data_IF_144538511237
#
_entry.id   IF_144538511237
#
_cell.length_a   1.000
_cell.length_b   1.000
_cell.length_c   1.000
_cell.angle_alpha   90.00
_cell.angle_beta   90.00
_cell.angle_gamma   90.00
#
_symmetry.space_group_name_H-M   'P 1'
#
loop_
_entity.id
_entity.type
_entity.pdbx_description
1 polymer ?
#
# COMPACT_ATOMS: atom_id res chain seq x y z
N UNK A 1 63.50 55.84 -58.34
CA UNK A 1 64.42 56.30 -58.06
C UNK A 1 64.92 54.91 -57.28
N UNK A 2 66.03 54.41 -57.19
CA UNK A 2 66.75 53.00 -56.33
C UNK A 2 65.57 52.07 -56.22
N UNK A 3 65.81 51.00 -56.81
CA UNK A 3 67.06 49.79 -56.73
C UNK A 3 66.80 48.83 -55.54
N UNK A 4 66.44 47.80 -55.36
CA UNK A 4 67.03 46.10 -56.18
C UNK A 4 66.25 44.91 -55.70
N UNK A 5 66.51 44.27 -56.75
CA UNK A 5 66.33 42.77 -56.63
C UNK A 5 66.39 41.83 -55.31
N UNK A 6 65.58 40.61 -55.97
CA UNK A 6 66.13 39.29 -55.81
C UNK A 6 67.17 38.96 -54.42
N UNK A 7 67.21 37.79 -53.88
CA UNK A 7 67.23 36.53 -54.04
C UNK A 7 66.85 35.41 -53.25
N UNK A 8 66.85 34.41 -53.48
CA UNK A 8 67.70 33.12 -52.63
C UNK A 8 67.56 33.33 -51.50
N UNK A 9 67.71 30.97 -51.22
CA UNK A 9 67.19 29.66 -51.63
C UNK A 9 67.03 28.84 -50.58
N UNK A 10 67.37 27.80 -51.32
CA UNK A 10 67.48 26.66 -50.05
C UNK A 10 66.60 26.10 -49.15
N UNK A 11 65.92 24.73 -49.45
CA UNK A 11 66.34 23.61 -48.94
C UNK A 11 66.61 22.83 -47.69
N UNK A 12 66.04 22.19 -46.92
CA UNK A 12 66.04 20.61 -47.97
C UNK A 12 65.24 20.47 -47.11
N UNK A 13 64.76 18.63 -46.98
CA UNK A 13 64.04 17.18 -46.51
C UNK A 13 64.19 17.32 -44.95
N UNK A 14 62.75 16.70 -44.38
CA UNK A 14 63.13 14.79 -44.45
C UNK A 14 62.07 14.32 -43.17
N UNK A 15 61.28 13.35 -43.80
CA UNK A 15 60.44 12.96 -43.11
C UNK A 15 60.24 12.46 -41.90
N UNK A 16 59.41 12.79 -41.20
CA UNK A 16 58.18 11.92 -40.74
C UNK A 16 57.07 11.45 -40.89
N UNK A 17 56.60 9.88 -40.95
CA UNK A 17 55.47 9.28 -41.40
C UNK A 17 54.59 9.31 -39.86
N UNK A 18 53.24 9.48 -40.25
CA UNK A 18 52.28 9.70 -39.28
C UNK A 18 50.96 9.58 -39.43
N UNK A 19 50.67 8.77 -40.27
CA UNK A 19 48.82 7.78 -40.78
C UNK A 19 48.28 7.94 -39.15
N UNK A 20 47.09 8.52 -38.69
CA UNK A 20 46.16 8.37 -37.82
C UNK A 20 44.71 8.94 -38.58
N UNK A 21 44.40 7.48 -39.43
CA UNK A 21 43.17 7.24 -40.10
C UNK A 21 41.95 7.18 -38.76
N UNK A 22 41.39 8.49 -38.57
CA UNK A 22 40.45 8.31 -37.78
C UNK A 22 39.23 7.41 -38.29
N UNK A 23 39.45 6.24 -37.91
CA UNK A 23 37.68 5.31 -37.76
C UNK A 23 36.91 6.12 -37.23
N UNK A 24 35.70 6.26 -37.68
CA UNK A 24 34.56 6.81 -37.33
C UNK A 24 34.00 5.70 -37.23
N UNK A 25 33.86 4.63 -35.87
CA UNK A 25 33.28 3.67 -35.26
C UNK A 25 31.79 5.03 -34.82
N UNK A 26 30.52 4.95 -35.62
CA UNK A 26 29.22 5.07 -35.77
C UNK A 26 28.82 3.78 -35.14
N UNK A 27 28.96 3.82 -33.32
CA UNK A 27 28.17 3.00 -32.43
C UNK A 27 26.99 3.87 -32.57
N UNK A 28 25.99 3.01 -33.33
CA UNK A 28 24.73 2.76 -33.67
C UNK A 28 23.87 2.62 -32.57
N UNK A 29 23.51 3.94 -31.35
CA UNK A 29 23.38 3.81 -30.26
C UNK A 29 21.39 3.37 -30.92
N UNK A 30 21.21 1.86 -30.46
CA UNK A 30 20.06 1.30 -30.84
C UNK A 30 19.48 2.04 -29.40
N UNK A 31 18.95 3.20 -29.48
CA UNK A 31 17.59 3.81 -28.36
C UNK A 31 16.83 2.93 -28.12
N UNK A 32 17.06 2.11 -27.66
CA UNK A 32 15.86 1.41 -26.97
C UNK A 32 15.30 2.22 -26.50
N UNK A 33 13.74 2.55 -27.02
CA UNK A 33 12.81 3.63 -26.64
C UNK A 33 12.33 2.19 -25.57
N UNK A 34 12.50 2.54 -24.73
CA UNK A 34 12.01 2.03 -23.21
C UNK A 34 10.57 2.31 -23.91
N UNK A 35 9.70 1.83 -23.84
CA UNK A 35 8.30 1.96 -24.17
C UNK A 35 7.82 2.22 -22.43
N UNK A 36 7.64 3.10 -21.73
CA UNK A 36 7.34 3.09 -20.61
C UNK A 36 5.70 2.69 -20.93
N UNK A 37 5.89 1.63 -20.25
CA UNK A 37 4.42 1.11 -20.14
C UNK A 37 4.13 1.99 -18.83
N UNK A 38 2.68 2.51 -19.73
CA UNK A 38 2.24 3.37 -19.04
C UNK A 38 1.45 2.51 -18.13
N UNK A 39 1.75 2.59 -16.84
CA UNK A 39 1.36 2.17 -15.42
C UNK A 39 0.07 2.31 -15.11
N UNK A 40 -1.15 1.25 -15.91
CA UNK A 40 -2.47 1.56 -15.45
C UNK A 40 -2.31 1.13 -13.48
N UNK A 41 -2.82 2.22 -13.03
CA UNK A 41 -3.11 2.15 -11.61
C UNK A 41 -4.85 2.11 -11.04
N UNK A 42 -5.31 0.96 -11.68
CA UNK A 42 -6.75 0.95 -10.88
C UNK A 42 -6.87 0.25 -9.85
N UNK A 43 -7.32 0.66 -9.28
CA UNK A 43 -7.61 0.61 -7.44
C UNK A 43 -8.84 0.10 -7.11
N UNK A 44 -8.90 -1.01 -6.39
CA UNK A 44 -10.21 -1.23 -5.84
C UNK A 44 -9.89 -1.08 -4.47
N UNK A 45 -10.30 -0.23 -3.85
CA UNK A 45 -10.56 -0.11 -2.69
C UNK A 45 -12.10 -0.16 -1.85
N UNK A 46 -11.86 -1.62 -0.70
CA UNK A 46 -12.76 -1.66 0.15
C UNK A 46 -12.34 -0.78 1.28
N UNK A 47 -13.24 0.34 1.40
CA UNK A 47 -13.81 1.09 2.87
C UNK A 47 -14.71 0.90 3.38
N UNK A 48 -14.00 0.02 4.34
CA UNK A 48 -15.16 -0.69 5.08
C UNK A 48 -15.64 0.53 6.69
N UNK A 49 -14.55 1.52 7.05
CA UNK A 49 -14.65 2.44 7.34
C UNK A 49 -14.24 3.80 7.82
N UNK A 50 -15.45 4.07 6.26
CA UNK A 50 -15.95 5.58 5.89
C UNK A 50 -14.61 6.48 6.07
N UNK A 51 -13.01 5.73 5.39
CA UNK A 51 -12.12 6.66 5.27
C UNK A 51 -11.69 7.70 3.98
N UNK A 52 -12.39 8.78 4.38
CA UNK A 52 -12.64 9.47 3.41
C UNK A 52 -11.18 10.64 2.82
N UNK A 53 -10.51 10.72 4.51
CA UNK A 53 -9.11 10.76 3.94
C UNK A 53 -8.05 9.55 3.47
N UNK A 54 -8.40 8.48 3.51
CA UNK A 54 -7.42 7.89 3.67
C UNK A 54 -7.98 7.40 1.58
N UNK A 55 -9.30 7.65 1.43
CA UNK A 55 -9.16 7.62 -0.22
C UNK A 55 -9.00 8.45 -0.84
N UNK A 56 -8.70 10.03 -0.12
CA UNK A 56 -8.27 11.51 -0.77
C UNK A 56 -6.84 11.01 -0.54
N UNK A 57 -6.25 10.37 0.36
CA UNK A 57 -4.80 10.01 -0.18
C UNK A 57 -4.53 9.19 -1.08
N UNK A 58 -5.19 8.42 -1.56
CA UNK A 58 -5.02 6.97 -2.97
C UNK A 58 -5.15 8.11 -4.20
N UNK A 59 -6.15 8.60 -3.72
CA UNK A 59 -6.72 9.94 -4.93
C UNK A 59 -5.65 10.85 -5.71
N UNK A 60 -4.98 11.22 -4.49
CA UNK A 60 -3.90 12.64 -4.36
C UNK A 60 -2.68 11.89 -5.13
N UNK A 61 -2.14 10.35 -4.91
CA UNK A 61 -0.80 10.29 -4.79
C UNK A 61 -0.44 9.51 -6.50
N UNK A 62 -2.04 9.07 -7.62
CA UNK A 62 -1.49 8.00 -8.45
C UNK A 62 -2.10 9.28 -9.73
N UNK A 63 -0.80 9.05 -10.51
CA UNK A 63 -1.52 9.97 -11.26
C UNK A 63 -2.92 9.85 -12.13
N UNK A 64 -3.24 11.35 -12.78
CA UNK A 64 -4.53 11.59 -13.19
C UNK A 64 -5.27 11.02 -14.06
N UNK A 65 -4.06 10.88 -15.35
CA UNK A 65 -4.40 10.31 -17.07
C UNK A 65 -4.46 9.03 -16.80
N UNK A 66 -4.14 8.24 -15.48
CA UNK A 66 -4.69 6.49 -15.69
C UNK A 66 -4.65 5.72 -14.70
N UNK A 67 -5.24 6.88 -13.93
CA UNK A 67 -6.21 5.83 -12.34
C UNK A 67 -7.79 6.00 -12.64
N UNK A 68 -8.47 4.41 -12.50
CA UNK A 68 -9.21 4.38 -12.10
C UNK A 68 -9.64 3.87 -10.72
N UNK A 69 -10.29 4.48 -9.56
CA UNK A 69 -10.79 4.27 -8.33
C UNK A 69 -12.13 3.77 -8.10
N UNK A 70 -12.23 2.41 -7.57
CA UNK A 70 -13.21 1.87 -7.16
C UNK A 70 -13.57 1.53 -6.39
N UNK A 71 -14.80 2.16 -5.81
CA UNK A 71 -14.94 2.36 -3.91
C UNK A 71 -16.17 1.19 -3.86
N UNK A 72 -15.65 0.21 -2.67
CA UNK A 72 -16.58 -0.52 -2.21
C UNK A 72 -16.85 -0.04 -0.44
N UNK A 73 -17.88 -0.17 -0.09
CA UNK A 73 -19.10 -0.01 -0.84
C UNK A 73 -19.57 1.63 -1.51
N UNK A 74 -20.32 1.68 -2.48
CA UNK A 74 -20.04 3.09 -3.96
C UNK A 74 -20.47 4.01 -3.21
N UNK A 75 -20.31 5.03 -3.73
CA UNK A 75 -20.63 6.27 -3.19
C UNK A 75 -22.57 6.41 -3.77
N UNK A 76 -22.45 5.92 -4.70
CA UNK A 76 -24.01 5.73 -4.93
C UNK A 76 -25.05 5.26 -4.08
N UNK A 77 -24.27 3.75 -3.58
CA UNK A 77 -24.72 3.30 -2.05
C UNK A 77 -24.92 4.20 -0.86
N UNK A 78 -23.94 4.38 -0.63
CA UNK A 78 -23.65 5.69 0.44
C UNK A 78 -23.05 7.41 0.06
N UNK A 79 -24.06 7.91 0.08
CA UNK A 79 -23.68 9.89 -0.72
C UNK A 79 -22.51 10.09 0.65
N UNK A 80 -22.18 11.28 -0.35
CA UNK A 80 -21.66 11.93 1.10
C UNK A 80 -22.08 12.52 2.80
N UNK A 81 -23.62 12.64 2.24
CA UNK A 81 -23.99 12.96 3.37
C UNK A 81 -24.90 12.01 4.64
N UNK A 82 -25.26 10.85 3.81
CA UNK A 82 -25.17 9.32 4.63
C UNK A 82 -23.89 8.81 5.32
N UNK A 83 -22.87 8.97 4.73
CA UNK A 83 -21.76 9.00 5.58
C UNK A 83 -20.85 9.91 6.36
N UNK A 84 -21.22 11.02 5.95
CA UNK A 84 -21.19 12.13 7.31
C UNK A 84 -22.35 11.58 8.37
N UNK A 85 -23.36 11.06 8.23
CA UNK A 85 -24.53 10.90 9.57
C UNK A 85 -23.72 9.13 10.35
N UNK A 86 -23.11 8.63 9.06
CA UNK A 86 -22.88 7.08 10.25
C UNK A 86 -21.49 7.56 10.85
N UNK A 87 -20.67 8.92 10.14
CA UNK A 87 -19.55 8.79 11.06
C UNK A 87 -19.82 9.65 11.98
N UNK A 88 -20.77 10.61 12.59
CA UNK A 88 -21.06 11.23 13.29
C UNK A 88 -21.44 10.44 14.62
N UNK A 89 -22.58 9.16 14.06
CA UNK A 89 -22.91 8.38 14.71
C UNK A 89 -21.69 7.40 15.14
N UNK A 90 -20.92 6.85 14.45
CA UNK A 90 -19.51 6.32 15.13
C UNK A 90 -18.72 6.95 16.50
N UNK A 91 -18.91 8.52 16.12
CA UNK A 91 -18.31 9.27 17.18
C UNK A 91 -18.98 9.16 18.36
N UNK A 92 -20.37 9.06 18.32
CA UNK A 92 -21.39 8.99 19.93
C UNK A 92 -21.03 7.40 20.08
N UNK A 93 -20.74 6.70 19.31
CA UNK A 93 -20.72 5.63 19.68
C UNK A 93 -19.47 5.35 20.20
N UNK A 94 -18.24 5.70 19.96
CA UNK A 94 -17.31 5.72 20.63
C UNK A 94 -16.94 6.42 21.77
N UNK A 95 -17.88 7.32 22.30
CA UNK A 95 -17.60 7.85 23.30
C UNK A 95 -18.15 7.14 24.71
N UNK A 96 -19.66 6.22 24.14
CA UNK A 96 -20.13 5.58 24.87
C UNK A 96 -19.52 4.65 25.28
N UNK A 97 -18.76 3.77 24.13
CA UNK A 97 -17.94 2.59 24.34
C UNK A 97 -17.13 2.85 25.45
N UNK A 98 -16.29 3.76 25.52
CA UNK A 98 -15.29 4.23 26.28
C UNK A 98 -15.95 4.74 27.92
N UNK A 99 -16.94 5.05 28.31
CA UNK A 99 -18.10 4.95 29.40
C UNK A 99 -18.61 3.80 29.88
N UNK A 100 -18.77 2.91 28.81
CA UNK A 100 -19.03 1.46 29.37
C UNK A 100 -17.99 0.74 29.99
N UNK A 101 -16.73 0.89 29.44
CA UNK A 101 -15.95 0.60 29.99
C UNK A 101 -14.96 0.23 31.42
N UNK A 102 -16.03 1.46 32.06
CA UNK A 102 -15.92 1.45 33.47
C UNK A 102 -17.09 1.02 34.15
N UNK A 103 -17.87 0.24 33.30
CA UNK A 103 -19.08 -0.76 34.15
C UNK A 103 -18.93 -1.67 34.64
N UNK A 104 -17.38 -2.33 34.60
CA UNK A 104 -16.80 -3.19 34.96
C UNK A 104 -15.96 -3.02 36.59
N UNK A 105 -15.95 -3.92 37.31
CA UNK A 105 -17.10 -4.57 38.06
C UNK A 105 -18.30 -3.60 37.94
N UNK A 106 -19.95 -4.50 37.93
CA UNK A 106 -21.32 -3.70 38.11
C UNK A 106 -21.61 -4.34 39.39
N UNK A 107 -21.71 -3.32 40.06
CA UNK A 107 -21.83 -3.08 41.38
C UNK A 107 -23.53 -2.65 41.58
N UNK A 108 -24.31 -2.67 42.70
CA UNK A 108 -25.54 -1.92 42.80
C UNK A 108 -25.37 -0.65 42.83
N UNK A 109 -24.41 0.15 43.43
CA UNK A 109 -24.75 1.48 42.92
C UNK A 109 -24.52 1.71 41.49
N UNK A 110 -23.56 1.53 40.55
CA UNK A 110 -23.47 1.99 38.94
C UNK A 110 -24.49 1.05 38.27
N UNK A 111 -24.91 -0.07 38.66
CA UNK A 111 -26.09 -0.62 37.62
C UNK A 111 -27.14 0.13 37.23
N UNK A 112 -27.90 1.26 37.25
CA UNK A 112 -28.75 1.91 36.47
C UNK A 112 -28.49 2.05 35.37
N UNK A 113 -27.10 3.23 36.24
CA UNK A 113 -26.58 3.85 34.92
C UNK A 113 -25.59 2.77 33.81
N UNK A 114 -25.22 1.96 33.94
CA UNK A 114 -24.05 1.24 33.17
C UNK A 114 -24.96 -0.01 32.02
N UNK A 115 -26.60 -0.02 32.59
CA UNK A 115 -27.87 -0.19 32.17
C UNK A 115 -28.07 0.57 30.99
N UNK A 116 -28.96 1.77 31.18
CA UNK A 116 -28.46 2.71 30.47
C UNK A 116 -28.08 3.31 29.57
N UNK A 117 -26.49 3.34 29.37
CA UNK A 117 -25.24 3.36 28.64
C UNK A 117 -25.70 2.02 27.75
N UNK A 118 -25.68 0.83 28.32
CA UNK A 118 -25.72 -0.13 27.16
C UNK A 118 -27.09 -0.04 25.87
N UNK A 119 -28.19 0.38 26.91
CA UNK A 119 -29.13 1.11 26.04
C UNK A 119 -29.21 1.96 25.03
N UNK A 120 -28.26 2.89 25.39
CA UNK A 120 -28.17 3.74 24.79
C UNK A 120 -27.25 3.26 23.03
N UNK A 121 -26.04 2.37 23.52
CA UNK A 121 -25.07 1.70 22.62
C UNK A 121 -26.15 0.93 21.89
N UNK A 122 -26.81 -0.11 22.48
CA UNK A 122 -28.14 -1.04 21.42
C UNK A 122 -28.43 0.09 20.90
N UNK A 123 -29.09 1.20 20.83
CA UNK A 123 -30.25 2.21 20.18
C UNK A 123 -28.89 2.93 18.69
N UNK A 124 -27.83 3.13 19.72
CA UNK A 124 -26.79 3.66 18.16
C UNK A 124 -26.66 2.67 17.16
N UNK A 125 -26.60 1.22 17.60
CA UNK A 125 -26.01 -0.10 16.86
C UNK A 125 -27.63 -0.01 15.63
N UNK A 126 -28.66 0.30 16.44
CA UNK A 126 -29.98 -0.05 15.76
C UNK A 126 -29.93 0.91 14.33
N UNK A 127 -29.51 2.49 14.93
CA UNK A 127 -29.44 3.04 13.88
C UNK A 127 -28.28 3.27 12.76
N UNK A 128 -27.30 2.85 13.64
CA UNK A 128 -25.99 2.51 12.63
C UNK A 128 -26.86 1.23 11.10
N UNK A 129 -27.34 0.46 11.34
CA UNK A 129 -27.72 -1.25 10.51
C UNK A 129 -29.02 0.16 9.76
N UNK A 130 -29.72 0.80 10.34
CA UNK A 130 -30.76 1.67 9.05
C UNK A 130 -29.74 2.60 8.35
N UNK A 131 -28.50 2.86 9.11
CA UNK A 131 -27.80 3.85 7.86
C UNK A 131 -27.32 3.54 7.24
N UNK A 132 -26.31 2.60 7.37
CA UNK A 132 -25.92 1.39 6.42
C UNK A 132 -26.50 0.66 5.74
N UNK A 133 -28.34 0.12 5.66
CA UNK A 133 -28.59 -0.53 5.00
C UNK A 133 -28.36 -2.11 5.56
N UNK A 134 -27.50 -2.49 6.40
CA UNK A 134 -27.20 -3.74 6.98
C UNK A 134 -26.20 -4.15 5.85
N UNK A 135 -25.35 -3.71 4.93
CA UNK A 135 -24.09 -3.72 4.04
C UNK A 135 -23.70 -4.66 4.59
N UNK A 136 -23.74 -6.15 4.17
CA UNK A 136 -22.83 -7.22 3.67
C UNK A 136 -22.42 -7.86 2.92
N UNK A 137 -21.96 -9.50 2.46
CA UNK A 137 -21.36 -9.74 1.78
C UNK A 137 -21.56 -9.86 -0.01
N UNK A 138 -23.19 -9.48 0.62
CA UNK A 138 -24.11 -9.71 -0.72
C UNK A 138 -23.60 -8.51 -1.61
N UNK A 139 -23.87 -7.55 -0.80
CA UNK A 139 -23.99 -5.99 -1.49
C UNK A 139 -22.69 -5.62 -1.70
N UNK A 140 -21.50 -6.08 -0.84
CA UNK A 140 -20.25 -5.93 -1.32
C UNK A 140 -20.02 -6.31 -2.52
N UNK A 141 -20.90 -7.73 -3.16
CA UNK A 141 -20.44 -8.59 -4.24
C UNK A 141 -21.34 -7.37 -5.36
N UNK A 142 -22.59 -7.24 -5.24
CA UNK A 142 -23.14 -6.10 -6.24
C UNK A 142 -22.36 -4.91 -6.05
N UNK A 143 -21.13 -4.15 -5.41
CA UNK A 143 -20.99 -3.02 -5.87
C UNK A 143 -19.53 -3.37 -6.92
N UNK A 144 -18.93 -4.29 -5.81
CA UNK A 144 -17.64 -4.96 -6.85
C UNK A 144 -17.98 -5.39 -8.16
N UNK A 145 -19.29 -5.94 -8.41
CA UNK A 145 -19.65 -6.46 -9.74
C UNK A 145 -19.83 -4.89 -11.11
N UNK A 146 -20.03 -3.61 -10.61
CA UNK A 146 -19.89 -2.59 -11.28
C UNK A 146 -18.31 -2.44 -11.86
N UNK A 147 -17.36 -2.88 -11.33
CA UNK A 147 -16.01 -3.07 -11.61
C UNK A 147 -16.01 -3.13 -12.92
N UNK A 148 -16.90 -3.98 -13.90
CA UNK A 148 -17.16 -5.20 -14.81
C UNK A 148 -15.79 -5.79 -15.36
N UNK A 149 -15.66 -5.45 -16.49
CA UNK A 149 -14.09 -6.47 -16.87
C UNK A 149 -12.83 -5.95 -16.52
N UNK A 150 -12.56 -4.19 -15.73
CA UNK A 150 -11.75 -3.78 -15.39
C UNK A 150 -10.51 -4.80 -15.02
N UNK A 151 -9.44 -4.66 -14.90
CA UNK A 151 -8.64 -5.48 -14.80
C UNK A 151 -8.36 -4.31 -13.26
N UNK A 152 -7.42 -5.03 -12.00
CA UNK A 152 -7.34 -3.85 -10.83
C UNK A 152 -5.77 -4.41 -10.55
N UNK A 153 -4.91 -3.62 -10.49
CA UNK A 153 -3.87 -3.53 -10.14
C UNK A 153 -3.59 -3.52 -8.50
N UNK A 154 -3.75 -2.57 -8.10
CA UNK A 154 -4.11 -2.32 -6.18
C UNK A 154 -5.20 -2.95 -5.57
N UNK A 155 -5.65 -3.45 -4.95
CA UNK A 155 -6.25 -3.89 -3.65
C UNK A 155 -5.94 -2.96 -2.66
N UNK A 156 -7.21 -2.56 -2.03
CA UNK A 156 -7.27 -1.93 -0.45
C UNK A 156 -7.73 -2.43 0.25
N UNK A 157 -7.59 -3.03 1.64
CA UNK A 157 -8.48 -2.64 2.29
C UNK A 157 -8.43 -1.98 3.48
N UNK A 158 -9.15 -1.57 3.76
CA UNK A 158 -9.45 -0.61 5.09
C UNK A 158 -10.63 -0.77 5.90
N UNK A 159 -10.09 -1.44 7.21
CA UNK A 159 -11.21 -2.56 7.95
C UNK A 159 -10.33 -2.58 9.25
N UNK A 160 -11.01 -2.70 10.45
CA UNK A 160 -10.48 -3.42 11.65
C UNK A 160 -10.68 -4.98 11.46
N UNK A 161 -9.61 -5.09 11.52
CA UNK A 161 -9.74 -7.09 11.16
C UNK A 161 -9.50 -7.72 12.89
N UNK A 162 -10.57 -8.42 12.93
CA UNK A 162 -10.69 -9.37 14.28
C UNK A 162 -11.12 -10.90 13.91
N UNK A 163 -10.27 -11.89 14.10
CA UNK A 163 -10.72 -13.33 14.19
C UNK A 163 -11.37 -13.51 12.78
N UNK A 164 -10.75 -13.57 11.83
CA UNK A 164 -11.59 -13.45 10.64
C UNK A 164 -12.21 -12.87 9.51
N UNK A 165 -12.93 -11.74 10.37
CA UNK A 165 -13.86 -10.87 9.69
C UNK A 165 -13.22 -9.27 9.39
N UNK A 166 -13.45 -8.44 8.71
CA UNK A 166 -13.09 -6.85 8.76
C UNK A 166 -14.17 -6.24 8.28
N UNK A 167 -13.93 -5.43 9.51
CA UNK A 167 -14.95 -4.77 10.19
C UNK A 167 -14.74 -3.10 10.16
N UNK A 168 -15.63 -2.24 9.76
CA UNK A 168 -15.77 -1.03 9.79
C UNK A 168 -17.50 -0.16 10.00
N UNK A 169 -17.43 1.02 10.07
CA UNK A 169 -18.28 1.79 10.14
C UNK A 169 -19.13 1.22 9.48
N UNK A 170 -19.18 1.06 8.33
CA UNK A 170 -19.85 1.16 7.04
C UNK A 170 -20.34 -0.12 7.04
N UNK A 171 -19.44 -1.40 7.19
CA UNK A 171 -19.44 -2.69 6.44
C UNK A 171 -18.90 -4.00 7.49
N UNK A 172 -19.22 -5.72 7.32
CA UNK A 172 -18.41 -6.34 8.06
C UNK A 172 -18.63 -7.27 6.94
N UNK A 173 -17.22 -7.61 6.94
CA UNK A 173 -16.82 -8.75 5.42
C UNK A 173 -16.10 -10.03 6.30
N UNK A 174 -16.91 -11.28 6.04
CA UNK A 174 -15.70 -12.11 6.61
C UNK A 174 -14.96 -12.48 5.42
N UNK A 175 -13.84 -13.30 5.78
CA UNK A 175 -13.22 -13.59 4.54
C UNK A 175 -13.23 -14.80 3.63
N UNK A 176 -14.64 -15.18 3.91
CA UNK A 176 -15.33 -16.10 3.24
C UNK A 176 -16.13 -15.21 2.25
N UNK A 177 -16.77 -14.09 2.46
CA UNK A 177 -17.16 -13.30 1.95
C UNK A 177 -16.04 -12.79 0.77
N UNK A 178 -15.41 -12.30 1.38
CA UNK A 178 -14.22 -11.71 0.28
C UNK A 178 -13.83 -13.08 -0.74
N UNK A 179 -13.77 -14.33 -0.17
CA UNK A 179 -13.40 -15.37 -1.09
C UNK A 179 -14.50 -15.56 -2.52
N UNK A 180 -15.76 -15.31 -1.55
CA UNK A 180 -16.87 -15.28 -2.60
C UNK A 180 -16.63 -14.05 -3.86
N UNK A 181 -16.31 -12.63 -3.35
CA UNK A 181 -16.03 -12.13 -4.23
C UNK A 181 -15.28 -11.99 -5.37
N UNK A 182 -14.22 -12.66 -4.90
CA UNK A 182 -12.98 -13.13 -5.62
C UNK A 182 -13.59 -13.93 -6.37
N UNK A 183 -13.79 -14.64 -5.96
CA UNK A 183 -14.48 -15.71 -7.40
C UNK A 183 -15.61 -15.63 -8.75
N UNK A 184 -16.23 -14.40 -7.98
CA UNK A 184 -17.47 -13.73 -8.88
C UNK A 184 -16.62 -12.37 -9.72
N UNK A 185 -15.64 -12.71 -9.84
CA UNK A 185 -15.22 -10.79 -10.04
C UNK A 185 -13.48 -11.32 -10.28
N UNK A 186 -13.06 -12.26 -10.96
CA UNK A 186 -11.43 -12.88 -10.92
C UNK A 186 -10.73 -11.49 -11.62
N UNK A 187 -11.08 -10.67 -12.18
CA UNK A 187 -10.34 -9.97 -12.76
C UNK A 187 -10.00 -8.79 -11.93
N UNK A 188 -10.69 -8.86 -11.08
CA UNK A 188 -10.46 -7.68 -9.80
C UNK A 188 -8.88 -8.11 -9.05
N UNK A 189 -9.07 -9.39 -8.78
CA UNK A 189 -8.05 -10.42 -7.55
C UNK A 189 -6.84 -11.14 -8.00
N UNK A 190 -6.83 -11.48 -9.32
CA UNK A 190 -6.37 -12.64 -9.96
C UNK A 190 -5.03 -11.66 -10.54
N UNK A 191 -4.91 -10.94 -10.91
CA UNK A 191 -4.40 -9.53 -11.60
C UNK A 191 -3.71 -8.44 -10.41
N UNK A 192 -4.27 -8.43 -9.24
CA UNK A 192 -3.79 -7.82 -8.43
C UNK A 192 -2.72 -7.59 -8.09
N UNK A 193 -1.44 -6.69 -8.53
CA UNK A 193 0.12 -6.99 -7.84
C UNK A 193 0.61 -6.54 -6.77
N UNK A 194 -0.36 -5.36 -6.27
CA UNK A 194 -0.43 -4.95 -4.66
C UNK A 194 -1.38 -5.01 -4.12
N UNK A 195 -1.31 -5.49 -2.81
CA UNK A 195 -2.45 -5.24 -1.57
C UNK A 195 -1.95 -4.96 -0.86
N UNK A 196 -3.21 -3.85 -0.25
CA UNK A 196 -2.90 -3.25 1.08
C UNK A 196 -3.82 -3.21 2.08
N UNK A 197 -3.83 -3.83 3.19
CA UNK A 197 -4.65 -3.88 4.39
C UNK A 197 -4.12 -3.17 5.47
N UNK A 198 -4.86 -1.77 5.27
CA UNK A 198 -5.01 -0.99 6.61
C UNK A 198 -5.96 -1.26 7.65
N UNK A 199 -5.37 -2.28 8.66
CA UNK A 199 -5.95 -2.64 10.15
C UNK A 199 -4.82 -3.50 10.28
N UNK A 200 -5.15 -3.92 11.96
CA UNK A 200 -4.47 -4.39 12.71
C UNK A 200 -4.37 -5.94 12.84
N UNK A 201 -2.85 -6.58 12.92
CA UNK A 201 -3.11 -7.64 12.77
C UNK A 201 -3.11 -8.58 11.44
N UNK A 202 -3.47 -7.95 10.25
CA UNK A 202 -3.37 -7.97 8.81
C UNK A 202 -1.85 -8.62 8.57
N UNK A 203 -1.16 -7.94 9.00
CA UNK A 203 0.48 -8.41 8.27
C UNK A 203 1.07 -9.83 8.82
N UNK A 204 0.51 -10.53 9.47
CA UNK A 204 0.97 -11.46 10.15
C UNK A 204 1.27 -13.03 9.14
N UNK A 205 2.53 -13.34 9.15
CA UNK A 205 2.56 -14.45 8.14
C UNK A 205 1.75 -15.45 7.86
N UNK A 206 0.45 -15.78 8.75
CA UNK A 206 -0.37 -16.79 8.68
C UNK A 206 -1.63 -15.97 7.74
N UNK A 207 -1.71 -14.52 7.74
CA UNK A 207 -2.74 -14.14 7.77
C UNK A 207 -2.12 -13.60 6.29
N UNK A 208 -1.18 -13.53 6.00
CA UNK A 208 -0.73 -12.78 4.11
C UNK A 208 -0.59 -14.46 3.96
N UNK A 209 -0.11 -15.30 4.33
CA UNK A 209 0.00 -16.73 3.02
C UNK A 209 -1.52 -17.68 3.07
N UNK A 210 -1.79 -17.88 4.21
CA UNK A 210 -3.03 -18.46 4.29
C UNK A 210 -4.40 -18.08 3.59
N UNK A 211 -4.50 -16.66 3.58
CA UNK A 211 -5.92 -15.83 3.25
C UNK A 211 -5.11 -14.91 2.60
N UNK A 212 -4.40 -13.78 2.34
CA UNK A 212 -4.38 -13.10 0.98
C UNK A 212 -3.61 -13.61 0.04
N UNK A 213 -2.41 -14.45 0.35
CA UNK A 213 -2.05 -14.94 -0.96
C UNK A 213 -2.50 -15.66 -1.26
N UNK A 214 -3.70 -16.41 -0.92
CA UNK A 214 -4.96 -17.01 -1.86
C UNK A 214 -5.64 -16.14 -2.49
N UNK A 215 -6.12 -15.35 -1.64
CA UNK A 215 -7.13 -14.48 -1.92
C UNK A 215 -6.70 -13.62 -3.72
N UNK A 216 -5.55 -13.10 -3.51
CA UNK A 216 -4.83 -12.31 -4.65
C UNK A 216 -3.27 -12.88 -5.35
N UNK A 217 -3.90 -14.27 -6.03
CA UNK A 217 -2.75 -14.91 -6.48
C UNK A 217 -1.27 -14.52 -7.10
N UNK A 218 -1.92 -13.53 -7.62
CA UNK A 218 -0.74 -12.36 -8.54
C UNK A 218 0.17 -11.47 -7.51
N UNK A 219 -0.80 -11.31 -6.40
CA UNK A 219 -0.18 -10.34 -5.72
C UNK A 219 1.89 -10.81 -5.18
N UNK A 220 2.55 -9.77 -5.71
CA UNK A 220 4.07 -10.07 -5.88
C UNK A 220 4.13 -8.84 -4.43
N UNK A 221 3.63 -7.78 -3.70
CA UNK A 221 3.34 -7.09 -2.89
C UNK A 221 2.01 -7.27 -1.89
N UNK A 222 2.30 -7.57 -0.76
CA UNK A 222 1.26 -7.59 0.52
C UNK A 222 1.54 -6.99 1.65
N UNK A 223 0.85 -5.73 1.46
CA UNK A 223 1.62 -4.83 2.85
C UNK A 223 0.56 -4.83 4.05
N UNK A 224 0.56 -4.97 4.92
CA UNK A 224 0.23 -4.99 6.37
C UNK A 224 0.61 -4.85 7.94
N UNK A 225 -0.40 -4.62 8.70
CA UNK A 225 0.40 -4.39 10.36
C UNK A 225 0.10 -5.80 11.11
N UNK A 226 1.29 -5.85 12.12
CA UNK A 226 1.67 -7.15 12.94
C UNK A 226 0.86 -6.73 14.60
N UNK A 227 1.16 -5.20 14.38
CA UNK A 227 0.62 -4.57 15.49
C UNK A 227 -0.77 -3.47 15.78
N UNK A 228 -1.02 -2.89 16.49
CA UNK A 228 -2.66 -1.87 16.28
C UNK A 228 -1.94 -0.99 15.32
N UNK A 229 -2.35 -1.25 14.29
CA UNK A 229 -2.60 0.33 12.89
C UNK A 229 -3.22 1.48 13.46
N UNK A 230 -2.38 2.41 13.03
CA UNK A 230 -3.26 3.84 13.24
C UNK A 230 -4.04 4.24 12.32
N UNK A 231 -5.24 4.99 13.06
CA UNK A 231 -6.76 4.71 12.71
C UNK A 231 -6.41 5.95 11.41
N UNK A 232 -7.39 5.60 10.47
CA UNK A 232 -7.98 6.55 9.38
C UNK A 232 -7.26 7.75 9.10
N UNK A 233 -7.54 8.73 10.28
CA UNK A 233 -7.48 9.70 9.94
C UNK A 233 -6.03 10.70 10.71
N UNK A 234 -5.40 9.45 10.96
CA UNK A 234 -3.76 9.69 11.87
C UNK A 234 -3.01 10.35 10.44
N UNK A 235 -2.08 11.64 11.13
CA UNK A 235 -1.60 12.24 10.25
C UNK A 235 -0.22 10.74 9.79
N UNK A 236 0.12 10.26 10.86
CA UNK A 236 0.84 9.10 10.33
C UNK A 236 0.90 7.85 9.64
N UNK A 237 -0.33 7.68 9.09
CA UNK A 237 -1.44 6.75 8.58
C UNK A 237 -1.28 7.16 6.76
N UNK A 238 -1.50 8.45 6.67
CA UNK A 238 -1.54 9.08 5.86
C UNK A 238 -0.37 9.44 5.19
N UNK A 239 1.19 9.60 5.71
CA UNK A 239 1.83 9.49 5.47
C UNK A 239 2.60 8.79 5.07
N UNK A 240 2.00 7.08 6.27
CA UNK A 240 2.28 6.17 5.32
C UNK A 240 2.33 5.34 3.95
N UNK A 241 0.86 5.67 3.93
CA UNK A 241 0.31 5.69 2.27
C UNK A 241 0.69 5.96 1.54
N UNK A 242 1.36 7.70 1.82
CA UNK A 242 2.08 8.65 0.50
C UNK A 242 3.22 7.53 0.26
N UNK A 243 3.98 7.60 1.30
CA UNK A 243 5.37 7.17 0.72
C UNK A 243 5.68 5.49 0.65
N UNK A 244 4.44 4.68 0.36
CA UNK A 244 4.21 3.38 -0.21
C UNK A 244 3.52 3.63 -1.67
N UNK A 245 2.65 4.91 -1.45
CA UNK A 245 2.52 4.41 -3.20
C UNK A 245 3.96 5.17 -3.74
N UNK A 246 4.10 6.10 -2.98
CA UNK A 246 5.37 6.77 -4.21
C UNK A 246 6.74 5.73 -4.51
N UNK A 247 6.61 4.72 -3.51
CA UNK A 247 8.02 3.67 -3.83
C UNK A 247 7.37 1.88 -4.47
N UNK A 248 5.86 1.65 -4.14
CA UNK A 248 5.35 0.96 -5.12
C UNK A 248 5.95 0.09 -6.05
N UNK A 249 6.63 1.47 -7.39
CA UNK A 249 7.11 0.89 -8.11
C UNK A 249 7.99 0.23 -8.10
N UNK A 250 9.26 1.08 -7.03
CA UNK A 250 10.50 -0.12 -6.91
C UNK A 250 10.95 -0.98 -5.88
N UNK A 251 9.85 -0.61 -5.23
CA UNK A 251 8.86 -2.45 -4.41
C UNK A 251 8.97 -3.25 -5.27
N UNK A 252 8.08 -3.52 -6.13
CA UNK A 252 7.92 -4.32 -7.45
C UNK A 252 9.22 -4.55 -8.51
N UNK A 253 9.84 -3.55 -8.33
CA UNK A 253 10.92 -3.72 -9.68
C UNK A 253 11.90 -4.13 -9.39
N UNK A 254 12.19 -4.55 -7.88
CA UNK A 254 13.65 -4.46 -6.74
C UNK A 254 13.59 -5.84 -7.18
N UNK A 255 14.99 -6.31 -7.12
CA UNK A 255 15.84 -7.38 -7.96
C UNK A 255 16.19 -8.51 -6.18
N UNK A 256 16.87 -7.87 -5.47
CA UNK A 256 17.13 -8.62 -4.41
C UNK A 256 16.43 -8.04 -2.80
N UNK A 257 16.20 -8.72 -1.47
CA UNK A 257 16.24 -7.84 -0.64
C UNK A 257 16.82 -6.65 -0.06
N UNK A 258 17.83 -6.73 -0.28
CA UNK A 258 18.46 -5.74 -0.16
C UNK A 258 18.66 -4.34 -0.72
N UNK A 259 17.35 -4.43 -1.85
CA UNK A 259 17.08 -3.28 -2.97
C UNK A 259 15.87 -2.58 -1.85
N UNK A 260 15.22 -3.40 -0.96
CA UNK A 260 13.57 -3.18 -0.39
C UNK A 260 14.17 -2.61 0.66
N UNK A 261 15.03 -2.86 1.81
CA UNK A 261 15.63 -2.72 2.78
C UNK A 261 15.58 -0.94 3.10
N UNK A 262 16.08 -0.22 2.29
CA UNK A 262 16.18 1.07 2.59
C UNK A 262 14.73 1.86 2.51
N UNK A 263 13.73 1.48 1.54
CA UNK A 263 12.44 1.59 1.45
C UNK A 263 11.69 1.16 2.86
N UNK A 264 11.56 -0.11 2.86
CA UNK A 264 11.31 -0.87 3.89
C UNK A 264 11.35 0.21 5.26
N UNK A 265 12.74 0.68 5.58
CA UNK A 265 13.48 1.50 6.67
C UNK A 265 12.48 2.88 6.80
N UNK A 266 12.27 3.51 5.16
CA UNK A 266 11.18 4.53 5.26
C UNK A 266 9.97 4.55 5.87
N UNK A 267 9.10 3.30 5.21
CA UNK A 267 7.91 3.09 5.68
C UNK A 267 8.17 3.20 7.41
N UNK A 268 8.76 2.55 8.00
CA UNK A 268 8.75 2.34 9.87
C UNK A 268 9.13 3.36 10.03
N UNK A 269 9.62 4.40 9.58
CA UNK A 269 9.98 6.14 10.12
C UNK A 269 8.93 6.96 10.19
N UNK A 270 7.60 6.29 9.31
CA UNK A 270 6.37 7.32 9.53
C UNK A 270 5.87 6.44 10.57
N UNK A 271 6.21 6.00 11.47
CA UNK A 271 5.66 4.92 12.64
C UNK A 271 4.47 4.54 12.71
N UNK A 272 4.14 3.91 11.28
CA UNK A 272 3.25 2.45 11.17
C UNK A 272 4.61 1.49 11.37
N UNK A 273 3.73 0.25 11.85
CA UNK A 273 4.13 -0.79 12.39
C UNK A 273 3.51 -1.71 11.46
N UNK A 274 4.35 -1.36 9.95
CA UNK A 274 4.45 -1.95 8.77
C UNK A 274 5.17 -3.73 8.66
N UNK A 275 4.42 -4.13 7.72
CA UNK A 275 5.09 -5.84 7.58
C UNK A 275 4.70 -5.85 5.85
N UNK A 276 5.61 -6.44 5.41
CA UNK A 276 6.01 -6.66 3.86
C UNK A 276 5.73 -8.48 3.62
N UNK A 277 4.73 -8.89 2.97
CA UNK A 277 5.11 -9.97 2.07
C UNK A 277 5.49 -9.91 0.91
N UNK A 278 6.79 -9.92 0.17
CA UNK A 278 7.65 -9.80 -0.68
C UNK A 278 8.23 -10.50 -1.66
N UNK A 279 7.39 -10.94 -3.29
CA UNK A 279 7.39 -11.74 -4.39
C UNK A 279 6.94 -13.05 -3.61
N UNK A 280 6.16 -13.10 -2.74
CA UNK A 280 5.87 -14.12 -2.02
C UNK A 280 6.16 -15.23 -1.09
N UNK A 281 7.19 -14.38 -0.91
CA UNK A 281 8.60 -15.38 -0.27
C UNK A 281 9.31 -14.71 0.73
N UNK A 282 9.63 -13.37 0.62
CA UNK A 282 10.27 -12.33 1.43
C UNK A 282 9.73 -12.32 2.87
N UNK A 283 9.53 -11.62 3.97
CA UNK A 283 8.87 -11.37 4.85
C UNK A 283 9.39 -10.66 6.01
N UNK A 284 9.44 -9.00 5.66
CA UNK A 284 9.74 -7.83 6.07
C UNK A 284 8.74 -7.34 7.48
N UNK A 285 9.86 -7.72 8.82
CA UNK A 285 8.87 -7.47 10.00
C UNK A 285 9.57 -6.66 10.85
N UNK A 286 9.31 -5.57 11.80
CA UNK A 286 10.37 -4.66 12.65
C UNK A 286 10.52 -5.73 13.68
N UNK A 287 9.51 -6.71 14.25
CA UNK A 287 9.88 -8.24 15.10
C UNK A 287 10.18 -9.58 14.48
N UNK A 288 11.10 -8.97 13.69
CA UNK A 288 11.72 -10.26 12.53
C UNK A 288 12.15 -11.89 13.24
N UNK A 289 12.99 -11.26 14.43
CA UNK A 289 13.42 -12.17 15.42
C UNK A 289 12.21 -13.09 15.82
N UNK A 290 11.36 -12.86 16.13
CA UNK A 290 9.94 -13.39 16.81
C UNK A 290 9.67 -14.45 15.76
N UNK A 291 9.59 -14.17 14.00
CA UNK A 291 9.41 -14.97 13.29
C UNK A 291 10.38 -15.70 12.90
N UNK A 292 11.30 -15.24 12.96
CA UNK A 292 12.55 -16.04 12.10
C UNK A 292 12.09 -17.83 12.25
N UNK A 293 11.22 -18.07 13.43
CA UNK A 293 11.00 -19.80 13.85
C UNK A 293 9.54 -20.03 13.55
N UNK A 294 8.74 -18.85 13.31
CA UNK A 294 7.30 -18.87 13.19
C UNK A 294 6.52 -18.27 11.56
N UNK A 295 7.16 -17.95 10.77
CA UNK A 295 7.36 -17.34 9.94
C UNK A 295 6.47 -18.46 8.33
N UNK A 296 5.94 -19.09 8.99
CA UNK A 296 4.77 -20.19 8.27
C UNK A 296 5.80 -20.41 6.69
N UNK A 297 7.40 -21.15 6.81
CA UNK A 297 8.23 -21.02 5.27
C UNK A 297 8.51 -19.85 4.65
N UNK A 298 8.20 -18.60 5.05
CA UNK A 298 9.04 -17.48 4.78
C UNK A 298 10.28 -17.12 4.94
N UNK A 299 11.17 -16.87 4.11
CA UNK A 299 12.37 -15.75 4.19
C UNK A 299 12.53 -14.88 5.37
N UNK A 300 12.24 -14.94 5.77
CA UNK A 300 12.67 -13.65 7.50
C UNK A 300 13.57 -12.65 6.67
N UNK A 301 13.66 -11.32 6.93
CA UNK A 301 14.62 -10.70 6.37
C UNK A 301 14.89 -9.81 7.70
N UNK A 302 16.60 -10.17 8.35
CA UNK A 302 16.53 -9.45 9.17
C UNK A 302 16.57 -7.51 9.41
N UNK A 303 16.07 -6.83 10.59
CA UNK A 303 16.38 -5.78 10.17
C UNK A 303 18.10 -5.44 10.09
N UNK A 304 18.03 -4.30 9.25
CA UNK A 304 19.61 -4.12 9.03
C UNK A 304 19.73 -2.85 10.46
N UNK A 305 20.51 -3.20 11.06
CA UNK A 305 20.25 -1.84 11.80
C UNK A 305 21.37 -0.68 11.02
N UNK A 306 20.62 0.37 11.54
CA UNK A 306 21.21 1.71 10.49
C UNK A 306 22.06 2.18 11.53
N UNK A 307 23.39 1.88 12.57
CA UNK A 307 24.33 2.29 12.95
C UNK A 307 25.84 1.13 12.20
N UNK A 308 24.96 0.35 11.21
CA UNK A 308 25.98 -0.88 9.77
C UNK A 308 25.57 0.47 8.92
N UNK A 309 26.04 1.39 8.71
CA UNK A 309 26.22 1.52 7.11
C UNK A 309 28.22 1.01 6.84
N UNK A 310 28.31 0.70 6.23
CA UNK A 310 29.43 0.52 5.95
C UNK A 310 30.47 1.18 5.21
N UNK A 311 31.50 1.31 6.55
CA UNK A 311 32.39 2.82 6.27
C UNK A 311 33.38 2.40 4.70
N UNK A 312 32.84 2.59 4.08
CA UNK A 312 33.63 2.76 2.41
C UNK A 312 34.96 2.83 3.01
N UNK A 313 35.30 1.68 2.41
CA UNK A 313 36.82 1.36 2.61
C UNK A 313 37.92 2.89 2.01
N UNK A 314 38.32 3.80 2.57
CA UNK A 314 39.13 4.02 2.29
C UNK A 314 40.15 3.53 0.99
N UNK A 315 40.15 3.51 0.24
CA UNK A 315 41.07 2.82 -1.11
C UNK A 315 42.50 3.93 -0.37
N UNK A 316 43.08 3.15 0.29
CA UNK A 316 44.67 3.74 0.44
C UNK A 316 45.96 3.58 -0.78
#
# INVERSE_FOLDING_TARGET
>A
MIMVNHCFLRTLMSHVVGTLAFAAFLTGAVSASATERVVRNNILFFDLNNAEAEVAQFESELPSENRQLFLVPSLSRFDPERRKKILALHRNTDELIAKASSCAPLTPANRASCHAVWDELRDLEVRRELLTMKFDGKLALDDTRMIGDSVVDIVVISGHHQRKFFRGELAELHVDDLFAIAKAVPNAFNHARTVILLGCDTGTPQMLTEVFGKLFPAAELIVGSELPAPTRDEPRNLSFIRELLRNESQLLAAAAPDDITPIYQRLLAERWPVTLLWKREYFFSDDWRYWENSAHGLRVIPRISTTEVPRKKKRA
#
